data_IF_048268200746
#
_entry.id   IF_048268200746
#
_cell.length_a   1.000
_cell.length_b   1.000
_cell.length_c   1.000
_cell.angle_alpha   90.00
_cell.angle_beta   90.00
_cell.angle_gamma   90.00
#
_symmetry.space_group_name_H-M   'P 1'
#
loop_
_entity.id
_entity.type
_entity.pdbx_description
1 polymer ?
#
# COMPACT_ATOMS: atom_id res chain seq x y z
N UNK A 1 -5.55 19.75 31.83
CA UNK A 1 -4.82 20.80 30.99
C UNK A 1 -4.80 20.41 29.85
N UNK A 2 -5.82 20.90 29.10
CA UNK A 2 -6.08 21.63 27.63
C UNK A 2 -7.35 22.18 27.48
N UNK A 3 -7.98 23.35 27.53
CA UNK A 3 -8.88 23.98 27.26
C UNK A 3 -9.39 23.84 25.69
N UNK A 4 -10.67 23.39 25.96
CA UNK A 4 -11.21 22.82 24.38
C UNK A 4 -11.92 24.35 24.23
N UNK A 5 -10.76 24.44 22.97
CA UNK A 5 -10.86 26.15 22.76
C UNK A 5 -12.39 25.97 21.55
N UNK A 6 -13.39 26.67 22.10
CA UNK A 6 -14.25 26.98 21.43
C UNK A 6 -14.66 27.60 20.35
N UNK A 7 -13.95 26.42 19.15
CA UNK A 7 -13.62 26.58 17.69
C UNK A 7 -15.38 27.01 17.07
N UNK A 8 -16.61 28.08 17.48
CA UNK A 8 -17.51 28.22 16.75
C UNK A 8 -17.91 29.71 16.88
N UNK A 9 -16.71 30.56 17.08
CA UNK A 9 -17.19 31.80 16.69
C UNK A 9 -17.18 32.55 14.74
N UNK A 10 -18.35 32.36 14.63
CA UNK A 10 -18.88 33.05 13.71
C UNK A 10 -18.21 34.34 13.76
N UNK A 11 -17.32 34.98 12.64
CA UNK A 11 -16.27 35.98 12.70
C UNK A 11 -17.48 37.13 12.71
N UNK A 12 -17.40 37.97 14.30
CA UNK A 12 -18.01 38.80 14.81
C UNK A 12 -18.55 39.69 14.11
N UNK A 13 -17.85 39.90 12.75
CA UNK A 13 -17.14 41.13 11.45
C UNK A 13 -18.65 41.24 10.70
N UNK A 14 -19.47 40.13 10.69
CA UNK A 14 -20.55 39.85 10.09
C UNK A 14 -21.86 40.86 10.58
N UNK A 15 -22.03 40.69 11.96
CA UNK A 15 -22.94 41.56 12.10
C UNK A 15 -22.85 43.40 12.23
N UNK A 16 -21.85 43.00 11.96
CA UNK A 16 -21.10 44.78 11.70
C UNK A 16 -21.63 45.42 10.32
N UNK A 17 -22.03 44.68 9.34
CA UNK A 17 -22.51 44.55 8.01
C UNK A 17 -23.92 44.82 8.17
N UNK A 18 -24.16 45.77 6.96
CA UNK A 18 -25.66 45.80 6.70
C UNK A 18 -26.31 44.50 5.21
N UNK A 19 -27.73 44.59 5.56
CA UNK A 19 -28.00 43.39 4.68
C UNK A 19 -27.91 43.70 3.24
N UNK A 20 -27.95 45.25 2.46
CA UNK A 20 -27.12 45.48 1.59
C UNK A 20 -25.40 44.85 1.20
N UNK A 21 -24.79 45.28 2.28
CA UNK A 21 -23.02 44.88 2.48
C UNK A 21 -22.92 43.06 2.03
N UNK A 22 -23.62 42.88 3.11
CA UNK A 22 -24.07 41.01 2.88
C UNK A 22 -24.81 40.57 1.57
N UNK A 23 -25.04 41.05 1.14
CA UNK A 23 -25.92 40.58 0.07
C UNK A 23 -24.51 40.64 -1.78
N UNK A 24 -23.83 41.72 -1.01
CA UNK A 24 -22.74 42.49 -2.39
C UNK A 24 -21.81 41.59 -1.63
N UNK A 25 -21.70 40.82 -0.78
CA UNK A 25 -20.25 40.29 -0.29
C UNK A 25 -20.93 38.51 -0.53
N UNK A 26 -22.45 38.44 -0.50
CA UNK A 26 -22.53 37.21 -0.72
C UNK A 26 -22.72 36.65 -2.77
N UNK A 27 -22.28 37.63 -3.35
CA UNK A 27 -22.16 38.37 -4.78
C UNK A 27 -21.31 38.26 -4.88
N UNK A 28 -19.92 38.27 -4.32
CA UNK A 28 -18.86 38.64 -5.20
C UNK A 28 -18.08 37.14 -4.74
N UNK A 29 -18.22 36.70 -5.91
CA UNK A 29 -17.40 35.09 -5.82
C UNK A 29 -15.58 35.38 -5.45
N UNK A 30 -15.16 36.21 -6.27
CA UNK A 30 -13.65 36.49 -5.82
C UNK A 30 -13.30 36.46 -3.73
N UNK A 31 -14.54 37.57 -3.62
CA UNK A 31 -13.68 37.64 -1.78
C UNK A 31 -14.51 36.60 -1.04
N UNK A 32 -15.55 35.82 -1.22
CA UNK A 32 -15.48 35.04 -0.80
C UNK A 32 -14.40 33.98 -1.22
N UNK A 33 -14.12 33.32 -1.91
CA UNK A 33 -12.47 32.53 -2.37
C UNK A 33 -12.02 32.93 -1.50
N UNK A 34 -11.28 34.67 -1.41
CA UNK A 34 -10.47 35.19 -0.79
C UNK A 34 -10.70 34.70 0.94
N UNK A 35 -11.60 34.48 1.21
CA UNK A 35 -11.95 34.67 3.08
C UNK A 35 -11.91 33.01 3.69
N UNK A 36 -12.39 32.25 2.44
CA UNK A 36 -12.03 30.97 2.45
C UNK A 36 -10.60 30.18 2.61
N UNK A 37 -10.01 31.12 1.96
CA UNK A 37 -8.34 30.95 1.54
C UNK A 37 -7.60 31.32 3.05
N UNK A 38 -8.39 33.13 3.38
CA UNK A 38 -7.88 32.91 4.56
C UNK A 38 -8.27 32.34 5.93
N UNK A 39 -9.34 31.32 6.02
CA UNK A 39 -9.69 30.51 6.95
C UNK A 39 -8.85 29.78 7.34
N UNK A 40 -8.29 29.93 8.66
CA UNK A 40 -7.23 29.46 9.99
C UNK A 40 -7.43 27.71 9.37
N UNK A 41 -8.80 27.08 9.76
CA UNK A 41 -8.88 25.45 9.47
C UNK A 41 -8.98 25.16 8.17
N UNK A 42 -9.23 25.85 6.96
CA UNK A 42 -9.54 25.74 5.57
C UNK A 42 -7.57 25.30 5.56
N UNK A 43 -6.89 26.22 5.65
CA UNK A 43 -5.27 26.41 5.37
C UNK A 43 -4.80 25.32 6.40
N UNK A 44 -5.27 25.02 7.46
CA UNK A 44 -4.38 23.46 8.29
C UNK A 44 -4.86 22.18 7.53
N UNK A 45 -5.86 22.22 6.84
CA UNK A 45 -6.29 20.66 6.21
C UNK A 45 -5.85 20.85 5.06
N UNK A 46 -5.27 21.82 4.31
CA UNK A 46 -4.32 22.19 3.28
C UNK A 46 -3.22 21.58 3.03
N UNK A 47 -2.92 22.26 4.48
CA UNK A 47 -1.10 21.46 4.69
C UNK A 47 -1.19 20.02 5.46
N UNK A 48 -1.96 19.27 6.19
CA UNK A 48 -2.13 18.30 6.17
C UNK A 48 -2.90 17.59 4.93
N UNK A 49 -3.40 17.95 3.98
CA UNK A 49 -3.36 17.19 2.25
C UNK A 49 -2.56 17.30 1.47
N UNK A 50 -1.20 18.31 1.83
CA UNK A 50 0.20 18.59 1.12
C UNK A 50 1.08 17.17 1.75
N UNK A 51 1.03 17.09 3.03
CA UNK A 51 1.60 16.23 3.80
C UNK A 51 1.55 15.01 3.26
N UNK A 52 0.28 14.53 3.25
CA UNK A 52 -0.31 13.49 2.93
C UNK A 52 -0.16 12.56 1.12
N UNK A 53 -0.31 13.92 0.53
CA UNK A 53 0.30 13.23 -0.63
C UNK A 53 1.32 13.20 -1.07
N UNK A 54 2.19 14.37 -0.44
CA UNK A 54 3.95 13.71 -0.07
C UNK A 54 4.58 12.40 0.45
N UNK A 55 3.61 12.48 1.20
CA UNK A 55 3.78 10.51 1.94
C UNK A 55 3.17 9.81 0.93
N UNK A 56 2.29 9.89 0.86
CA UNK A 56 1.63 9.21 -0.05
C UNK A 56 2.62 9.02 -1.86
N UNK A 57 2.97 9.59 -2.09
CA UNK A 57 3.83 10.26 -3.49
C UNK A 57 5.31 8.84 -3.06
N UNK A 58 5.96 9.72 -2.50
CA UNK A 58 7.17 8.47 -1.54
C UNK A 58 7.18 7.67 -1.77
N UNK A 59 5.92 6.91 -0.90
CA UNK A 59 5.60 5.65 -1.01
C UNK A 59 5.24 4.94 -2.47
N UNK A 60 4.78 5.54 -3.14
CA UNK A 60 4.25 4.98 -4.22
C UNK A 60 5.24 4.62 -5.01
N UNK A 61 6.34 5.32 -5.32
CA UNK A 61 7.49 5.68 -5.69
C UNK A 61 8.71 4.82 -5.13
N UNK A 62 8.79 4.44 -4.14
CA UNK A 62 9.37 3.09 -3.19
C UNK A 62 8.97 2.01 -3.42
N UNK A 63 7.46 1.77 -3.76
CA UNK A 63 6.99 0.66 -3.54
C UNK A 63 7.21 0.03 -5.39
N UNK A 64 6.93 0.95 -6.22
CA UNK A 64 7.06 1.09 -7.56
C UNK A 64 8.14 0.39 -7.75
N UNK A 65 9.27 1.24 -6.85
CA UNK A 65 11.14 0.85 -7.42
C UNK A 65 11.28 -0.56 -7.16
N UNK A 66 10.73 -1.14 -5.83
CA UNK A 66 10.87 -2.74 -5.42
C UNK A 66 10.21 -3.78 -6.26
N UNK A 67 8.75 -3.15 -6.77
CA UNK A 67 8.46 -4.41 -7.93
C UNK A 67 9.18 -5.20 -8.53
N UNK A 68 10.02 -4.91 -9.24
CA UNK A 68 10.63 -5.68 -10.19
C UNK A 68 11.78 -6.56 -9.57
N UNK A 69 12.36 -6.02 -8.70
CA UNK A 69 13.09 -7.28 -7.35
C UNK A 69 12.20 -8.29 -6.84
N UNK A 70 10.96 -7.50 -6.24
CA UNK A 70 10.26 -8.70 -5.85
C UNK A 70 9.96 -9.50 -6.88
N UNK A 71 9.30 -9.35 -7.98
CA UNK A 71 8.78 -10.30 -9.17
C UNK A 71 9.93 -10.82 -9.94
N UNK A 72 11.26 -10.34 -9.37
CA UNK A 72 12.50 -11.34 -10.24
C UNK A 72 12.60 -12.53 -9.32
N UNK A 73 12.08 -12.08 -7.63
CA UNK A 73 12.70 -12.89 -6.82
C UNK A 73 12.19 -14.21 -6.61
N UNK A 74 10.77 -13.95 -6.83
CA UNK A 74 9.44 -14.82 -7.03
C UNK A 74 9.66 -15.98 -8.22
N UNK A 75 9.97 -15.18 -9.21
CA UNK A 75 10.47 -16.12 -10.81
C UNK A 75 11.43 -16.73 -10.04
N UNK A 76 12.97 -16.77 -9.37
CA UNK A 76 13.65 -17.51 -9.10
C UNK A 76 13.39 -18.73 -7.99
N UNK A 77 12.65 -17.92 -7.09
CA UNK A 77 11.97 -18.78 -6.02
C UNK A 77 11.41 -20.14 -6.84
N UNK A 78 10.35 -19.76 -7.53
CA UNK A 78 9.43 -20.79 -8.82
C UNK A 78 10.43 -21.67 -9.23
N UNK A 79 11.68 -21.39 -10.09
CA UNK A 79 12.38 -21.95 -10.55
C UNK A 79 13.13 -22.87 -9.67
N UNK A 80 13.97 -22.59 -8.58
CA UNK A 80 14.65 -23.66 -7.68
C UNK A 80 13.30 -24.90 -7.14
N UNK A 81 12.05 -24.59 -7.08
CA UNK A 81 10.89 -24.96 -6.65
C UNK A 81 10.87 -26.19 -7.50
N UNK A 82 10.50 -26.18 -9.31
CA UNK A 82 10.54 -26.58 -9.78
C UNK A 82 11.57 -27.55 -9.79
N UNK A 83 13.08 -27.13 -9.82
CA UNK A 83 14.35 -27.88 -9.90
C UNK A 83 14.60 -29.19 -8.72
N UNK A 84 14.15 -28.60 -7.40
CA UNK A 84 14.29 -29.45 -6.67
C UNK A 84 12.88 -30.50 -6.61
N UNK A 85 11.58 -30.16 -6.81
CA UNK A 85 11.21 -30.90 -7.48
C UNK A 85 10.98 -31.97 -8.12
N UNK A 86 12.03 -31.95 -9.24
CA UNK A 86 12.55 -32.73 -10.46
C UNK A 86 13.46 -33.99 -9.62
N UNK A 87 14.66 -32.91 -8.75
CA UNK A 87 15.38 -34.37 -8.09
C UNK A 87 15.05 -34.98 -7.58
N UNK A 88 13.86 -34.75 -6.57
CA UNK A 88 12.63 -35.63 -4.99
C UNK A 88 12.62 -36.19 -6.20
N UNK A 89 12.02 -36.09 -7.74
CA UNK A 89 11.29 -37.09 -8.32
C UNK A 89 12.20 -38.61 -9.11
N UNK A 90 13.42 -37.57 -9.55
CA UNK A 90 14.84 -38.60 -9.87
C UNK A 90 14.97 -39.50 -8.60
N UNK A 91 14.81 -38.79 -7.80
CA UNK A 91 15.69 -39.62 -6.63
C UNK A 91 14.43 -40.69 -5.98
N UNK A 92 13.70 -40.45 -6.42
CA UNK A 92 12.39 -41.19 -5.57
C UNK A 92 11.93 -42.78 -6.90
N UNK A 93 12.61 -42.58 -8.27
CA UNK A 93 12.46 -43.16 -9.25
C UNK A 93 13.81 -44.43 -9.00
N UNK A 94 14.95 -43.55 -8.33
CA UNK A 94 16.19 -44.28 -8.55
C UNK A 94 15.72 -45.38 -7.41
N UNK A 95 15.27 -44.36 -6.06
CA UNK A 95 15.28 -45.69 -4.63
C UNK A 95 14.25 -46.53 -5.02
N UNK A 96 13.04 -46.71 -5.95
CA UNK A 96 12.07 -47.50 -6.38
C UNK A 96 12.79 -48.45 -7.00
N UNK A 97 13.96 -48.19 -7.82
CA UNK A 97 14.58 -49.32 -8.76
C UNK A 97 15.68 -49.89 -8.14
N UNK A 98 16.35 -49.57 -7.43
CA UNK A 98 16.81 -50.04 -6.28
C UNK A 98 16.27 -51.13 -5.27
N UNK A 99 15.10 -50.65 -5.05
CA UNK A 99 14.05 -51.51 -4.49
C UNK A 99 13.30 -52.98 -4.90
N UNK A 100 13.74 -52.80 -6.22
CA UNK A 100 13.19 -53.85 -7.38
C UNK A 100 14.20 -54.53 -7.46
N UNK A 101 15.63 -54.45 -7.62
CA UNK A 101 16.77 -54.93 -7.87
C UNK A 101 17.30 -56.22 -6.90
N UNK A 102 16.85 -55.45 -5.85
CA UNK A 102 16.85 -55.92 -4.10
C UNK A 102 15.94 -57.22 -4.62
N UNK A 103 14.74 -57.02 -4.61
CA UNK A 103 13.85 -58.34 -4.93
C UNK A 103 14.19 -59.75 -5.50
N UNK A 104 14.50 -59.01 -6.94
CA UNK A 104 15.06 -59.78 -7.83
C UNK A 104 15.88 -60.60 -7.80
N UNK A 105 17.70 -59.73 -6.90
CA UNK A 105 18.26 -61.09 -6.28
C UNK A 105 18.36 -62.24 -5.06
N UNK A 106 17.27 -61.56 -4.57
CA UNK A 106 16.24 -62.09 -3.08
C UNK A 106 15.90 -63.78 -3.94
N UNK A 107 14.82 -63.34 -4.75
CA UNK A 107 14.56 -64.52 -5.65
C UNK A 107 15.54 -65.32 -6.03
N UNK A 108 16.60 -64.88 -6.81
CA UNK A 108 17.52 -65.58 -7.70
C UNK A 108 18.05 -66.61 -6.70
N UNK A 109 18.32 -66.07 -5.79
CA UNK A 109 19.23 -66.59 -4.39
C UNK A 109 18.69 -67.72 -3.31
N UNK A 110 17.48 -67.31 -3.66
CA UNK A 110 16.28 -68.92 -2.81
C UNK A 110 15.89 -69.91 -3.45
N UNK A 111 16.09 -70.09 -5.07
CA UNK A 111 15.63 -70.75 -5.90
C UNK A 111 16.68 -72.31 -6.29
N UNK A 112 17.63 -72.68 -4.93
CA UNK A 112 18.72 -73.31 -5.61
C UNK A 112 18.13 -74.24 -4.60
#
# INVERSE_FOLDING_TARGET
MSTLKEANTCPDGYRALSTSELQELLQNDEKMDQILRLNEKFQDLQVDREMLLSTNRNVAEESLARQPQLNNGKLQLAEKYRDLSKLATTCWEKQSQLGEFEKVDGEERGGG
#
